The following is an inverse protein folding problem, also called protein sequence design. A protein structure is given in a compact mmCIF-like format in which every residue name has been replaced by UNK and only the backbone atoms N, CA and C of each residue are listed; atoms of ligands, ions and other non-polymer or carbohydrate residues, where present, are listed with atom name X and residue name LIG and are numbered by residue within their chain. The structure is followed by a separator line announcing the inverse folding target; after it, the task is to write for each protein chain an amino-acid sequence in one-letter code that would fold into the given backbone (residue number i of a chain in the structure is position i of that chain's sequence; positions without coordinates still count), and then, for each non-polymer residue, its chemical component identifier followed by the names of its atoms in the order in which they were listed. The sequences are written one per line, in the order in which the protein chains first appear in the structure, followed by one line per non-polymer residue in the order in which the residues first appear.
data_IF_393729020442
#
_entry.id   IF_393729020442
#
_cell.length_a   1.000
_cell.length_b   1.000
_cell.length_c   1.000
_cell.angle_alpha   90.00
_cell.angle_beta   90.00
_cell.angle_gamma   90.00
#
_symmetry.space_group_name_H-M   'P 1'
#
loop_
_entity.id
_entity.type
_entity.pdbx_description
1 polymer ?
#
# COMPACT_ATOMS: atom_id res chain seq x y z
N UNK A 1 -1.58 -15.42 -17.00
CA UNK A 1 -2.13 -14.29 -18.00
C UNK A 1 -0.82 -13.74 -18.72
N UNK A 2 -0.21 -13.54 -19.65
CA UNK A 2 0.52 -12.79 -20.43
C UNK A 2 -0.15 -11.88 -21.37
N UNK A 3 -0.10 -10.16 -21.54
CA UNK A 3 0.22 -9.18 -22.14
C UNK A 3 1.08 -9.06 -23.45
N UNK A 4 0.50 -9.27 -24.92
CA UNK A 4 2.10 -9.10 -25.69
C UNK A 4 2.64 -7.67 -25.46
N UNK A 5 4.05 -8.03 -26.16
CA UNK A 5 4.72 -6.62 -26.23
C UNK A 5 4.59 -6.00 -27.66
N UNK A 6 4.33 -4.87 -27.81
CA UNK A 6 4.73 -4.10 -29.30
C UNK A 6 5.64 -3.68 -29.60
N UNK A 7 5.80 -3.62 -30.82
CA UNK A 7 7.57 -3.52 -31.04
C UNK A 7 7.53 -2.06 -31.87
N UNK A 8 6.16 -1.51 -32.17
CA UNK A 8 5.96 0.45 -32.42
C UNK A 8 4.71 0.31 -32.22
N UNK A 9 4.07 0.92 -30.82
CA UNK A 9 3.19 1.38 -29.90
C UNK A 9 2.74 0.74 -29.06
N UNK A 10 1.93 0.89 -28.16
CA UNK A 10 1.41 0.54 -26.90
C UNK A 10 1.41 -1.01 -26.06
N UNK A 11 1.54 -1.47 -25.38
CA UNK A 11 1.87 -2.67 -25.08
C UNK A 11 0.48 -3.32 -24.60
N UNK A 12 0.04 -4.68 -24.58
CA UNK A 12 -1.22 -5.64 -24.21
C UNK A 12 -1.58 -4.85 -22.81
N UNK A 13 -2.72 -4.09 -22.73
CA UNK A 13 -3.27 -4.58 -21.39
C UNK A 13 -3.92 -5.70 -20.44
N UNK A 14 -3.65 -5.92 -19.47
CA UNK A 14 -4.32 -7.04 -18.49
C UNK A 14 -5.14 -6.27 -17.61
N UNK A 15 -6.75 -6.66 -17.73
CA UNK A 15 -7.60 -6.39 -17.15
C UNK A 15 -8.16 -7.42 -15.87
N UNK A 16 -8.20 -7.62 -14.50
CA UNK A 16 -8.96 -8.38 -13.83
C UNK A 16 -10.51 -7.77 -12.93
N UNK A 17 -11.54 -8.29 -13.30
CA UNK A 17 -12.49 -7.63 -12.92
C UNK A 17 -13.05 -8.82 -12.07
N UNK A 18 -13.70 -7.99 -11.05
CA UNK A 18 -14.86 -9.12 -10.60
C UNK A 18 -16.00 -8.40 -10.82
N UNK A 19 -16.81 -9.46 -10.57
CA UNK A 19 -18.66 -9.53 -10.44
C UNK A 19 -19.56 -8.32 -10.11
N UNK A 20 -20.13 -7.61 -10.76
CA UNK A 20 -20.98 -6.47 -10.11
C UNK A 20 -22.43 -7.18 -9.59
N UNK A 21 -22.99 -6.59 -8.54
CA UNK A 21 -24.16 -6.37 -7.93
C UNK A 21 -25.51 -5.46 -9.12
N UNK A 22 -26.54 -6.20 -9.63
CA UNK A 22 -26.91 -5.19 -10.16
C UNK A 22 -28.24 -5.22 -10.07
N UNK A 23 -28.53 -5.84 -8.77
CA UNK A 23 -30.14 -5.48 -8.58
C UNK A 23 -30.15 -4.49 -7.37
N UNK A 24 -30.98 -3.73 -7.43
CA UNK A 24 -31.53 -3.14 -6.24
C UNK A 24 -32.26 -3.21 -4.96
N UNK A 25 -32.18 -4.59 -4.81
CA UNK A 25 -32.67 -5.43 -3.62
C UNK A 25 -31.22 -4.51 -2.52
N UNK A 26 -32.45 -4.71 -1.57
CA UNK A 26 -31.15 -4.21 -0.65
C UNK A 26 -30.38 -6.28 0.00
N UNK A 27 -28.93 -5.77 -0.06
CA UNK A 27 -28.50 -6.52 0.35
C UNK A 27 -27.34 -6.95 -0.15
N UNK A 28 -27.72 -6.55 -1.89
CA UNK A 28 -26.64 -6.91 -2.58
C UNK A 28 -25.18 -6.77 -2.58
N UNK A 29 -24.02 -7.66 -2.91
CA UNK A 29 -23.03 -7.28 -2.55
C UNK A 29 -22.15 -8.00 -3.94
N UNK A 30 -21.09 -6.73 -4.39
CA UNK A 30 -20.35 -6.90 -5.79
C UNK A 30 -19.36 -8.14 -5.30
N UNK A 31 -18.31 -9.11 -5.91
CA UNK A 31 -17.71 -9.63 -5.78
C UNK A 31 -16.21 -9.69 -5.57
N UNK A 32 -16.11 -10.36 -4.64
CA UNK A 32 -14.47 -10.09 -4.48
C UNK A 32 -13.30 -10.32 -5.36
N UNK A 33 -12.21 -9.80 -5.93
CA UNK A 33 -11.26 -9.81 -5.89
C UNK A 33 -9.38 -10.30 -5.07
N UNK A 34 -9.11 -11.76 -5.20
CA UNK A 34 -8.48 -11.86 -4.26
C UNK A 34 -6.89 -12.98 -4.91
N UNK A 35 -5.91 -12.01 -4.24
CA UNK A 35 -4.48 -12.38 -4.63
C UNK A 35 -3.43 -12.75 -3.58
N UNK A 36 -3.54 -14.07 -3.22
CA UNK A 36 -3.03 -14.86 -2.51
C UNK A 36 -1.04 -15.89 -2.88
N UNK A 37 -0.61 -15.72 -2.95
CA UNK A 37 0.54 -15.92 -2.76
C UNK A 37 0.04 -17.67 -1.74
N UNK A 38 1.28 -18.79 -2.45
CA UNK A 38 0.95 -20.14 -2.00
C UNK A 38 1.82 -20.90 -0.66
N UNK A 39 1.10 -21.16 0.32
CA UNK A 39 2.16 -21.62 1.65
C UNK A 39 2.55 -22.70 1.54
N UNK A 40 3.94 -22.71 2.24
CA UNK A 40 4.86 -23.84 2.56
C UNK A 40 4.60 -24.53 3.45
N UNK A 41 4.01 -25.87 3.63
CA UNK A 41 3.85 -26.95 4.51
C UNK A 41 4.53 -28.21 4.56
N UNK A 42 5.52 -27.87 5.85
CA UNK A 42 6.52 -28.83 6.53
C UNK A 42 7.70 -28.79 6.27
N UNK A 43 8.66 -29.02 7.14
CA UNK A 43 10.29 -29.15 7.06
C UNK A 43 10.81 -27.51 7.64
N UNK A 44 11.78 -27.43 8.10
CA UNK A 44 12.15 -26.29 8.88
C UNK A 44 13.09 -25.09 7.83
N UNK A 45 12.69 -25.59 6.50
CA UNK A 45 13.57 -24.33 5.90
C UNK A 45 12.56 -23.72 4.46
N UNK A 46 11.11 -24.24 4.67
CA UNK A 46 10.07 -24.03 3.55
C UNK A 46 9.48 -22.19 3.49
N UNK A 47 9.99 -21.99 2.55
CA UNK A 47 9.59 -19.95 2.44
C UNK A 47 7.91 -20.58 1.93
N UNK A 48 7.30 -19.59 2.03
CA UNK A 48 6.01 -19.32 1.63
C UNK A 48 6.22 -18.42 0.42
N UNK A 49 5.44 -18.25 -0.78
CA UNK A 49 5.01 -17.24 -1.87
C UNK A 49 5.01 -16.08 -1.64
N UNK A 50 5.48 -15.29 -2.52
CA UNK A 50 5.73 -14.29 -2.33
C UNK A 50 4.45 -13.30 -3.27
N UNK A 51 3.96 -12.08 -3.20
CA UNK A 51 3.06 -11.14 -4.36
C UNK A 51 4.39 -10.11 -4.56
N UNK A 52 4.87 -9.55 -6.19
CA UNK A 52 5.20 -8.59 -6.55
C UNK A 52 4.53 -8.03 -7.09
N UNK A 53 4.57 -5.93 -6.82
CA UNK A 53 3.20 -5.45 -7.87
C UNK A 53 4.70 -4.66 -7.94
N UNK A 54 4.72 -4.25 -9.45
CA UNK A 54 5.77 -3.50 -9.80
C UNK A 54 4.80 -2.64 -11.23
N UNK A 55 5.29 -0.93 -11.69
CA UNK A 55 4.73 -0.39 -12.92
C UNK A 55 5.92 -0.65 -13.66
N UNK A 56 5.75 -0.75 -14.93
CA UNK A 56 6.64 -0.57 -16.04
C UNK A 56 7.61 0.46 -15.69
N UNK A 57 8.78 0.80 -15.85
CA UNK A 57 10.29 1.34 -15.52
C UNK A 57 10.10 2.27 -17.80
N UNK A 58 10.57 3.60 -17.89
CA UNK A 58 10.95 4.18 -18.93
C UNK A 58 12.04 4.58 -18.97
N UNK A 59 13.03 4.19 -20.05
CA UNK A 59 14.16 4.84 -20.28
C UNK A 59 14.61 6.57 -21.05
N UNK A 60 13.16 6.83 -21.33
CA UNK A 60 13.22 8.08 -21.72
C UNK A 60 12.28 9.00 -21.27
N UNK A 61 10.97 8.45 -21.12
CA UNK A 61 10.04 8.99 -20.63
C UNK A 61 9.76 8.93 -18.90
N UNK A 62 8.36 8.76 -18.38
CA UNK A 62 7.86 8.63 -17.23
C UNK A 62 7.86 7.10 -16.82
N UNK A 63 8.54 6.63 -15.87
CA UNK A 63 7.82 5.02 -15.14
C UNK A 63 6.41 5.54 -15.24
N UNK A 64 5.39 3.87 -15.10
CA UNK A 64 4.11 3.61 -14.85
C UNK A 64 3.82 3.95 -13.13
N UNK A 65 2.52 4.12 -12.76
CA UNK A 65 2.26 4.86 -11.67
C UNK A 65 1.75 3.51 -11.16
N UNK A 66 1.88 3.52 -9.93
CA UNK A 66 0.76 2.20 -8.88
C UNK A 66 0.10 2.94 -8.03
N UNK A 67 -1.27 2.75 -8.50
CA UNK A 67 -2.14 3.64 -7.13
C UNK A 67 -3.40 2.54 -6.66
N UNK A 68 -2.63 2.74 -5.43
CA UNK A 68 -4.24 1.69 -4.11
C UNK A 68 -5.07 2.73 -3.64
N UNK A 69 -6.19 2.80 -4.18
CA UNK A 69 -7.39 3.30 -3.47
C UNK A 69 -8.78 2.79 -3.20
N UNK A 70 -9.25 3.25 -1.95
CA UNK A 70 -11.15 2.56 -2.17
C UNK A 70 -11.98 3.54 -2.92
N UNK A 71 -12.74 2.97 -3.06
CA UNK A 71 -13.67 3.77 -4.34
C UNK A 71 -14.54 4.65 -3.41
N UNK A 72 -14.40 5.82 -3.93
CA UNK A 72 -15.44 7.12 -3.75
C UNK A 72 -16.82 6.22 -3.30
N UNK A 73 -17.62 6.97 -2.27
CA UNK A 73 -18.83 6.59 -2.00
C UNK A 73 -19.47 8.02 -1.60
N UNK A 74 -20.74 7.75 -1.55
CA UNK A 74 -22.09 9.06 -1.17
C UNK A 74 -22.34 8.86 0.41
N UNK A 75 -21.81 7.51 0.87
CA UNK A 75 -22.52 7.26 2.28
C UNK A 75 -21.52 6.81 3.12
N UNK A 76 -20.72 5.74 2.60
CA UNK A 76 -19.23 5.37 3.72
C UNK A 76 -18.14 4.89 2.48
N UNK A 77 -16.97 4.92 2.91
CA UNK A 77 -15.69 4.33 1.97
C UNK A 77 -15.37 3.45 2.64
N UNK A 78 -14.92 2.34 1.96
CA UNK A 78 -14.02 1.25 2.08
C UNK A 78 -12.72 1.65 3.22
N UNK A 79 -11.77 0.53 4.42
CA UNK A 79 -10.16 1.10 4.62
C UNK A 79 -9.55 0.16 3.87
N UNK A 80 -8.91 1.18 3.72
CA UNK A 80 -7.21 -0.15 3.57
C UNK A 80 -6.19 -0.07 4.59
N UNK A 81 -5.72 -0.98 4.48
CA UNK A 81 -4.80 -2.14 5.64
C UNK A 81 -3.08 -2.37 4.98
N UNK A 82 -2.43 -1.57 5.31
CA UNK A 82 -1.25 -2.45 5.21
C UNK A 82 -0.55 -2.40 6.46
N UNK A 83 -0.18 -3.74 6.46
CA UNK A 83 0.39 -4.96 7.91
C UNK A 83 1.32 -5.96 7.67
N UNK A 84 2.42 -6.25 8.25
CA UNK A 84 2.96 -7.38 8.08
C UNK A 84 2.42 -8.16 8.94
N UNK A 85 2.55 -9.58 9.05
CA UNK A 85 1.72 -10.87 9.33
C UNK A 85 2.40 -11.02 10.98
N UNK A 86 2.02 -11.51 11.86
CA UNK A 86 1.91 -11.11 13.43
C UNK A 86 2.62 -12.68 13.55
N UNK A 87 3.57 -12.96 14.65
CA UNK A 87 4.38 -14.19 14.55
C UNK A 87 4.29 -14.24 16.33
N UNK A 88 4.04 -15.82 16.61
CA UNK A 88 4.01 -16.11 17.89
C UNK A 88 5.64 -16.07 18.86
N UNK A 89 6.11 -16.98 17.57
CA UNK A 89 7.53 -16.99 18.17
C UNK A 89 8.68 -16.88 17.04
N UNK A 90 9.38 -16.20 17.14
CA UNK A 90 9.94 -15.61 15.97
C UNK A 90 10.22 -14.07 16.11
N UNK A 91 10.39 -13.21 15.05
CA UNK A 91 10.56 -12.00 14.59
C UNK A 91 8.84 -11.46 13.15
N UNK A 92 8.63 -10.39 13.53
CA UNK A 92 8.04 -10.31 12.43
C UNK A 92 8.57 -9.44 11.51
N UNK A 93 8.21 -9.45 10.32
CA UNK A 93 8.32 -8.69 9.00
C UNK A 93 8.62 -7.37 9.51
N UNK A 94 9.13 -5.87 8.77
CA UNK A 94 8.91 -4.31 8.05
C UNK A 94 8.14 -4.42 7.49
N UNK A 95 7.27 -3.45 7.50
CA UNK A 95 7.04 -1.93 6.68
C UNK A 95 8.02 -0.69 6.15
N UNK A 96 8.48 -1.09 5.33
CA UNK A 96 9.42 0.19 4.53
C UNK A 96 8.23 1.02 3.75
N UNK A 97 8.41 2.14 3.91
CA UNK A 97 7.50 3.65 3.00
C UNK A 97 8.50 4.67 2.79
N UNK A 98 8.77 4.02 1.38
CA UNK A 98 9.90 5.51 1.18
C UNK A 98 9.86 5.78 -0.41
N UNK A 99 10.82 6.68 -0.63
CA UNK A 99 10.78 7.77 -1.71
C UNK A 99 12.23 7.29 -2.65
N UNK A 100 12.37 6.87 -3.58
CA UNK A 100 13.88 6.57 -4.19
C UNK A 100 14.58 8.30 -4.47
N UNK A 101 15.80 7.63 -4.23
CA UNK A 101 16.67 8.38 -4.82
C UNK A 101 16.89 9.11 -6.08
N UNK A 102 17.01 10.49 -5.70
CA UNK A 102 17.24 11.45 -7.22
C UNK A 102 18.92 11.92 -7.35
N UNK A 103 19.27 11.28 -8.32
CA UNK A 103 21.16 11.60 -8.88
C UNK A 103 21.10 13.16 -9.59
N UNK A 104 19.88 13.77 -10.35
CA UNK A 104 20.07 15.00 -11.10
C UNK A 104 18.73 15.32 -10.83
N UNK A 105 18.14 16.12 -9.88
CA UNK A 105 16.55 16.15 -9.49
C UNK A 105 16.33 16.41 -7.90
N UNK A 106 14.97 16.59 -7.92
CA UNK A 106 14.42 16.64 -6.84
C UNK A 106 13.93 14.93 -6.14
N UNK A 107 14.00 14.84 -5.36
CA UNK A 107 13.39 13.66 -4.67
C UNK A 107 12.20 13.44 -4.35
N UNK A 108 11.60 12.35 -4.27
CA UNK A 108 10.06 12.90 -4.29
C UNK A 108 9.98 12.81 -2.60
N UNK A 109 8.78 13.48 -1.96
CA UNK A 109 7.93 13.42 -1.10
C UNK A 109 7.16 12.09 -0.43
N UNK A 110 7.25 12.20 0.71
CA UNK A 110 6.19 10.73 1.43
C UNK A 110 5.20 12.22 2.07
N UNK A 111 4.12 12.15 1.86
CA UNK A 111 2.83 12.71 2.60
C UNK A 111 2.00 11.87 3.34
N UNK A 112 1.70 12.15 4.31
CA UNK A 112 0.78 11.42 5.07
C UNK A 112 -0.58 12.91 5.58
N UNK A 113 -2.04 12.43 5.02
CA UNK A 113 -2.76 13.57 5.23
C UNK A 113 -3.85 12.97 5.49
N UNK A 114 -4.94 12.81 7.16
CA UNK A 114 -5.85 12.71 7.23
C UNK A 114 -6.84 13.74 6.39
N UNK A 115 -7.90 13.06 6.29
CA UNK A 115 -9.19 13.86 5.68
C UNK A 115 -9.75 14.66 6.86
N UNK A 116 -10.73 16.26 6.30
CA UNK A 116 -11.45 17.34 6.54
C UNK A 116 -12.68 16.76 6.29
N UNK A 117 -13.26 17.40 7.62
CA UNK A 117 -15.15 17.81 7.73
C UNK A 117 -15.66 19.03 6.96
N UNK A 118 -16.57 18.92 6.47
CA UNK A 118 -17.69 20.53 6.49
C UNK A 118 -18.36 20.37 7.39
N UNK A 119 -18.66 19.11 7.90
CA UNK A 119 -19.23 18.96 9.15
C UNK A 119 -19.14 19.98 10.59
N UNK A 120 -19.70 20.92 10.87
CA UNK A 120 -19.11 21.49 12.11
C UNK A 120 -19.00 21.12 12.99
N UNK A 121 -19.94 19.89 13.01
CA UNK A 121 -20.14 19.25 14.53
C UNK A 121 -19.63 17.48 14.61
N UNK A 122 -18.51 17.48 13.63
CA UNK A 122 -17.83 16.32 13.62
C UNK A 122 -16.55 16.54 13.39
N UNK A 123 -15.64 15.73 13.22
CA UNK A 123 -14.00 15.60 13.87
C UNK A 123 -12.96 15.33 12.26
N UNK A 124 -12.42 16.42 11.96
CA UNK A 124 -11.40 15.73 10.60
C UNK A 124 -10.91 14.55 11.05
N UNK A 125 -9.88 13.78 10.34
CA UNK A 125 -9.37 12.69 10.38
C UNK A 125 -7.86 12.88 11.32
N UNK A 126 -7.06 11.89 11.96
CA UNK A 126 -6.41 12.06 12.71
C UNK A 126 -5.16 11.50 12.29
N UNK A 127 -4.15 11.58 11.64
CA UNK A 127 -2.68 10.62 11.77
C UNK A 127 -1.93 10.67 13.22
N UNK A 128 -2.04 9.48 13.64
CA UNK A 128 -1.39 9.06 14.41
C UNK A 128 0.06 7.99 14.33
N UNK A 129 0.68 8.05 15.09
CA UNK A 129 2.49 7.73 14.70
C UNK A 129 2.79 7.13 16.60
N UNK A 130 2.56 5.62 16.13
CA UNK A 130 2.97 5.06 17.59
C UNK A 130 4.42 4.21 17.56
N UNK A 131 5.57 4.09 18.27
CA UNK A 131 6.23 3.44 18.54
C UNK A 131 5.90 1.92 19.31
N UNK A 132 6.48 1.15 18.73
CA UNK A 132 6.32 -0.46 19.90
C UNK A 132 7.08 -0.11 21.03
N UNK A 133 6.09 -0.48 21.94
CA UNK A 133 7.16 -0.67 23.48
C UNK A 133 7.27 -2.66 23.83
N UNK A 134 8.38 -2.22 24.30
CA UNK A 134 9.04 -3.52 24.55
C UNK A 134 8.70 -3.25 26.28
N UNK A 135 8.61 -4.51 27.22
CA UNK A 135 8.33 -5.19 28.26
C UNK A 135 9.49 -4.16 28.66
N UNK A 136 10.59 -4.45 28.75
CA UNK A 136 11.58 -4.11 30.00
C UNK A 136 12.34 -2.34 29.22
N UNK A 137 12.23 -2.10 27.97
CA UNK A 137 12.60 -1.28 27.06
C UNK A 137 11.58 0.08 26.24
N UNK A 138 11.54 1.43 26.68
CA UNK A 138 10.37 2.09 26.12
C UNK A 138 10.35 1.95 24.54
N UNK A 139 8.85 2.66 24.37
CA UNK A 139 8.69 2.93 23.08
C UNK A 139 10.03 3.62 22.07
N UNK A 140 10.14 3.16 21.07
CA UNK A 140 11.07 3.63 19.93
C UNK A 140 10.37 4.55 19.00
N UNK A 141 10.21 5.73 19.66
CA UNK A 141 10.04 6.77 17.91
C UNK A 141 11.07 7.73 18.28
N UNK A 142 12.32 7.03 16.98
CA UNK A 142 13.32 8.27 16.44
C UNK A 142 12.88 9.08 15.42
N UNK A 143 13.36 10.82 15.81
CA UNK A 143 13.07 11.88 14.51
C UNK A 143 14.60 12.40 14.80
N UNK A 144 14.90 12.49 13.20
CA UNK A 144 16.58 12.69 12.91
C UNK A 144 16.49 14.15 12.97
N UNK A 145 17.32 15.42 13.80
CA UNK A 145 17.14 16.56 13.50
C UNK A 145 17.72 16.44 11.90
N UNK A 146 17.27 17.80 11.16
CA UNK A 146 17.65 18.35 9.76
C UNK A 146 19.19 18.88 10.00
N UNK A 147 20.60 18.66 9.00
CA UNK A 147 21.64 19.08 9.49
C UNK A 147 21.48 20.74 9.15
N UNK A 148 20.03 21.74 8.79
CA UNK A 148 20.39 23.24 8.75
C UNK A 148 19.65 23.05 10.36
N UNK A 149 19.50 22.67 10.96
CA UNK A 149 18.85 22.95 12.79
C UNK A 149 20.39 23.21 13.63
N UNK A 150 21.27 22.87 13.10
CA UNK A 150 22.91 23.00 13.69
C UNK A 150 23.62 23.67 13.51
N UNK A 151 22.80 25.04 12.82
CA UNK A 151 23.94 26.42 12.68
C UNK A 151 23.01 27.78 13.30
#
# INVERSE_FOLDING_TARGET
MLAGGGMAGGGGQVSLWSGNASDSSDGDSGGDLELVAGSAFGGTEGEGGSISILSGPSTEGTAGQISLKSADDSSTTGKITLASGQTSNGNTGGLTVGTGAAAGGVAGAISLTAGDTSDGSARGGAVCLEGGCATDEGCLLYTSPSPRDNR
#
